data_IF_482500114141
#
_entry.id   IF_482500114141
#
_cell.length_a   1.000
_cell.length_b   1.000
_cell.length_c   1.000
_cell.angle_alpha   90.00
_cell.angle_beta   90.00
_cell.angle_gamma   90.00
#
_symmetry.space_group_name_H-M   'P 1'
#
loop_
_entity.id
_entity.type
_entity.pdbx_description
1 polymer ?
#
# COMPACT_ATOMS: atom_id res chain seq x y z
N UNK A 1 20.53 18.78 5.62
CA UNK A 1 19.44 18.87 6.52
C UNK A 1 19.10 18.04 7.72
N UNK A 2 19.08 18.48 8.69
CA UNK A 2 18.10 17.70 9.59
C UNK A 2 16.68 17.61 10.05
N UNK A 3 16.59 15.99 9.15
CA UNK A 3 14.91 15.65 9.32
C UNK A 3 14.38 15.42 10.37
N UNK A 4 13.07 15.76 10.33
CA UNK A 4 12.28 15.50 11.56
C UNK A 4 11.87 13.76 12.03
N UNK A 5 11.76 13.19 12.68
CA UNK A 5 11.03 12.24 12.76
C UNK A 5 9.91 11.70 11.77
N UNK A 6 8.80 12.90 12.53
CA UNK A 6 8.11 12.91 10.59
C UNK A 6 8.00 12.99 9.29
N UNK A 7 9.37 14.02 9.17
CA UNK A 7 9.94 13.90 8.02
C UNK A 7 10.63 12.20 7.57
N UNK A 8 11.34 11.93 8.08
CA UNK A 8 11.93 10.65 7.75
C UNK A 8 11.04 9.25 7.76
N UNK A 9 9.52 9.43 8.70
CA UNK A 9 9.00 8.33 8.58
C UNK A 9 8.25 8.06 7.35
N UNK A 10 7.64 9.64 7.03
CA UNK A 10 7.15 9.95 5.29
C UNK A 10 8.12 9.65 4.12
N UNK A 11 8.83 10.05 4.36
CA UNK A 11 10.04 9.61 3.21
C UNK A 11 10.54 7.97 3.10
N UNK A 12 10.56 7.42 4.36
CA UNK A 12 11.47 5.97 4.45
C UNK A 12 10.14 5.34 3.56
N UNK A 13 8.39 5.74 3.94
CA UNK A 13 7.68 5.31 2.94
C UNK A 13 7.76 5.59 1.41
N UNK A 14 7.74 7.05 1.00
CA UNK A 14 7.99 7.44 -0.15
C UNK A 14 9.49 6.57 -0.83
N UNK A 15 9.97 6.12 -0.44
CA UNK A 15 11.08 5.29 -1.06
C UNK A 15 10.79 4.23 -1.19
N UNK A 16 9.58 3.39 -0.69
CA UNK A 16 9.77 1.74 -0.58
C UNK A 16 8.47 2.17 -1.92
N UNK A 17 7.29 3.15 -1.89
CA UNK A 17 6.46 3.53 -2.76
C UNK A 17 6.46 4.24 -4.04
N UNK A 18 8.02 5.23 -3.62
CA UNK A 18 8.02 5.99 -4.87
C UNK A 18 7.09 7.05 -4.90
N UNK A 19 5.73 7.13 -5.20
CA UNK A 19 4.47 7.53 -5.32
C UNK A 19 3.40 7.83 -4.14
N UNK A 20 2.80 9.08 -3.73
CA UNK A 20 1.90 9.33 -2.68
C UNK A 20 0.40 9.93 -2.94
N UNK A 21 -0.80 9.69 -3.52
CA UNK A 21 -1.43 10.71 -3.42
C UNK A 21 -1.74 11.95 -2.40
N UNK A 22 -1.99 12.74 -2.34
CA UNK A 22 -1.93 13.93 -1.09
C UNK A 22 -3.24 13.52 0.26
N UNK A 23 -4.20 12.74 -0.40
CA UNK A 23 -5.45 12.05 0.30
C UNK A 23 -5.05 10.59 0.90
N UNK A 24 -3.18 10.22 0.77
CA UNK A 24 -2.97 9.29 1.34
C UNK A 24 -1.91 10.14 2.56
N UNK A 25 -1.92 10.85 2.45
CA UNK A 25 -0.48 11.53 3.43
C UNK A 25 -1.09 11.69 5.08
N UNK A 26 -2.08 12.22 5.13
CA UNK A 26 -2.73 12.41 6.31
C UNK A 26 -2.90 11.05 7.11
N UNK A 27 -3.34 9.93 6.59
CA UNK A 27 -4.15 8.81 6.76
C UNK A 27 -2.56 8.14 7.43
N UNK A 28 -1.52 8.33 6.79
CA UNK A 28 -0.45 7.67 6.65
C UNK A 28 0.32 8.30 8.00
N UNK A 29 0.70 9.56 8.27
CA UNK A 29 1.17 10.30 9.39
C UNK A 29 0.16 9.63 10.77
N UNK A 30 -1.10 9.98 10.31
CA UNK A 30 -1.52 9.50 11.65
C UNK A 30 -1.08 7.79 11.99
N UNK A 31 -0.64 7.03 11.48
CA UNK A 31 -0.64 6.02 11.95
C UNK A 31 1.14 5.94 12.54
N UNK A 32 1.84 7.07 12.60
CA UNK A 32 2.67 7.30 13.05
C UNK A 32 2.73 7.82 14.56
N UNK A 33 1.46 9.05 14.46
CA UNK A 33 1.48 10.05 15.39
C UNK A 33 -0.57 10.13 15.40
N UNK A 34 -1.27 9.83 16.45
CA UNK A 34 -2.83 9.71 15.77
C UNK A 34 -3.21 11.34 15.95
N UNK A 35 -2.68 12.01 16.80
CA UNK A 35 -2.91 13.56 16.71
C UNK A 35 -2.69 14.49 15.76
N UNK A 36 -2.08 13.75 14.44
CA UNK A 36 -1.69 14.61 13.54
C UNK A 36 -2.75 15.16 12.64
N UNK A 37 -2.92 16.41 12.43
CA UNK A 37 -4.07 16.80 11.33
C UNK A 37 -3.59 17.15 9.61
N UNK A 38 -4.26 18.44 8.89
CA UNK A 38 -4.03 18.35 7.65
C UNK A 38 -2.97 19.00 7.68
N UNK A 39 -2.92 20.47 8.55
CA UNK A 39 -1.85 21.46 8.60
C UNK A 39 -0.94 21.09 8.84
N UNK A 40 -0.18 19.92 9.51
CA UNK A 40 0.77 19.43 10.27
C UNK A 40 1.48 18.84 8.67
N UNK A 41 0.61 17.98 8.45
CA UNK A 41 1.23 17.45 6.74
C UNK A 41 1.24 18.60 5.49
N UNK A 42 0.65 19.51 5.69
CA UNK A 42 0.84 20.31 4.61
C UNK A 42 2.33 21.34 5.05
N UNK A 43 2.15 21.35 6.25
CA UNK A 43 3.98 22.36 6.76
C UNK A 43 4.91 21.03 6.44
N UNK A 44 4.98 19.56 6.74
CA UNK A 44 5.94 19.03 6.58
C UNK A 44 5.94 18.65 5.27
N UNK A 45 4.75 18.84 3.72
CA UNK A 45 5.36 18.78 2.18
C UNK A 45 5.75 20.20 2.25
N UNK A 46 5.74 20.71 2.52
CA UNK A 46 6.14 22.02 2.38
C UNK A 46 7.54 22.59 2.63
N UNK A 47 8.47 21.92 4.16
CA UNK A 47 9.61 22.03 4.19
C UNK A 47 10.04 21.04 3.23
N UNK A 48 9.86 19.74 2.73
CA UNK A 48 10.30 18.89 1.96
C UNK A 48 10.30 19.07 0.86
N UNK A 49 9.40 19.51 0.12
CA UNK A 49 9.50 20.76 -1.35
C UNK A 49 10.78 21.81 -1.17
N UNK A 50 10.89 22.53 -0.54
CA UNK A 50 11.90 23.25 0.12
C UNK A 50 13.17 22.72 -0.28
N UNK A 51 13.21 21.64 0.68
CA UNK A 51 14.19 20.92 0.92
C UNK A 51 15.10 20.21 -0.26
N UNK A 52 13.67 20.39 -2.02
CA UNK A 52 14.17 19.52 -2.57
C UNK A 52 14.11 18.03 -2.67
N UNK A 53 13.37 17.86 -1.34
CA UNK A 53 13.18 16.11 -1.46
C UNK A 53 12.03 15.83 -2.01
N UNK A 54 10.86 16.40 -2.54
CA UNK A 54 9.52 16.29 -2.86
C UNK A 54 9.55 17.38 -4.08
N UNK A 55 8.58 16.51 -5.12
CA UNK A 55 8.02 17.17 -6.08
C UNK A 55 6.66 17.12 -6.23
N UNK A 56 5.47 18.09 -6.49
CA UNK A 56 4.23 18.01 -6.63
C UNK A 56 4.45 17.54 -8.27
N UNK A 57 2.97 17.06 -8.22
CA UNK A 57 2.90 16.44 -9.56
C UNK A 57 1.35 17.29 -9.88
N UNK A 58 0.81 17.82 -11.40
CA UNK A 58 0.00 18.16 -11.66
C UNK A 58 -1.46 17.57 -11.20
N UNK A 59 -1.49 16.12 -10.85
CA UNK A 59 -2.66 15.28 -10.74
C UNK A 59 -2.55 15.54 -9.06
N UNK A 60 -1.97 15.88 -8.11
CA UNK A 60 -2.57 15.83 -6.90
C UNK A 60 -1.68 14.74 -6.18
N UNK A 61 -0.50 13.96 -6.84
CA UNK A 61 0.66 13.69 -6.57
C UNK A 61 1.77 14.11 -6.34
N UNK A 62 2.46 13.25 -4.59
CA UNK A 62 3.83 13.67 -4.66
C UNK A 62 4.47 12.42 -4.75
N UNK A 63 6.10 13.03 -5.17
CA UNK A 63 7.12 11.92 -5.58
C UNK A 63 8.08 12.56 -5.09
N UNK A 64 8.98 11.96 -5.06
CA UNK A 64 10.50 11.67 -4.80
C UNK A 64 11.40 12.36 -5.82
N UNK A 65 12.09 13.67 -5.55
CA UNK A 65 12.67 14.75 -6.50
C UNK A 65 13.56 13.68 -7.61
N UNK A 66 14.17 12.55 -7.24
CA UNK A 66 14.54 11.27 -8.19
C UNK A 66 13.40 10.77 -9.35
N UNK A 67 12.34 10.95 -9.24
CA UNK A 67 11.08 10.44 -10.03
C UNK A 67 10.70 11.32 -10.83
N UNK A 68 11.19 12.65 -10.90
CA UNK A 68 10.42 14.09 -11.89
C UNK A 68 10.30 13.06 -12.67
N UNK A 69 9.44 13.60 -14.20
CA UNK A 69 8.86 13.07 -15.17
C UNK A 69 9.07 11.54 -15.44
N UNK A 70 8.53 10.96 -14.45
CA UNK A 70 8.31 9.81 -14.54
C UNK A 70 6.58 9.22 -14.44
N UNK A 71 5.88 8.48 -14.95
CA UNK A 71 4.32 8.19 -14.54
C UNK A 71 4.83 7.66 -13.57
N UNK A 72 3.06 8.16 -12.64
CA UNK A 72 3.10 7.14 -11.35
C UNK A 72 2.44 5.61 -11.80
N UNK A 73 2.68 5.14 -10.94
CA UNK A 73 2.68 4.11 -10.79
C UNK A 73 0.96 3.49 -10.15
N UNK A 74 -0.20 3.53 -10.62
CA UNK A 74 -1.44 3.54 -9.97
C UNK A 74 -1.49 2.00 -8.85
N UNK A 75 -0.88 1.35 -9.43
CA UNK A 75 -0.77 -0.14 -9.16
C UNK A 75 -0.34 0.01 -7.32
N UNK A 76 1.04 0.52 -7.36
CA UNK A 76 1.14 0.83 -6.13
C UNK A 76 0.54 2.00 -5.17
N UNK A 77 -0.19 2.77 -5.69
CA UNK A 77 -0.95 4.13 -4.94
C UNK A 77 -2.35 3.02 -4.69
N UNK A 78 -2.88 2.03 -5.35
CA UNK A 78 -3.46 0.76 -4.71
C UNK A 78 -3.36 0.22 -3.65
N UNK A 79 -2.34 -0.42 -3.99
CA UNK A 79 -1.07 -1.07 -2.58
C UNK A 79 -1.17 -0.03 -1.45
N UNK A 80 -0.90 1.18 -1.32
CA UNK A 80 -0.58 1.83 -0.27
C UNK A 80 -2.08 1.96 0.06
N UNK A 81 -3.23 2.14 -0.33
CA UNK A 81 -4.59 2.07 -0.05
C UNK A 81 -5.02 0.93 1.09
N UNK A 82 -4.80 -0.69 0.87
CA UNK A 82 -4.46 -1.37 0.98
C UNK A 82 -4.04 -1.70 2.49
N UNK A 83 -2.53 -0.90 2.42
CA UNK A 83 -1.98 -0.88 3.78
C UNK A 83 -2.80 0.04 5.03
N UNK A 84 -3.26 1.18 4.05
CA UNK A 84 -3.89 2.09 5.24
C UNK A 84 -5.07 1.89 5.55
N UNK A 85 -5.71 1.05 4.92
CA UNK A 85 -6.76 0.23 5.22
C UNK A 85 -7.51 -0.54 6.79
N UNK A 86 -5.73 -1.65 6.52
CA UNK A 86 -5.58 -2.00 7.43
C UNK A 86 -4.14 -1.82 8.53
N UNK A 87 -3.55 -1.03 8.60
CA UNK A 87 -2.89 -0.77 9.84
C UNK A 87 -3.58 0.61 10.79
N UNK A 88 -3.43 0.06 12.33
CA UNK A 88 -3.45 0.53 12.95
C UNK A 88 -2.34 1.95 13.32
N UNK A 89 -1.41 0.96 13.35
CA UNK A 89 -0.22 2.37 13.66
C UNK A 89 0.87 2.13 12.45
N UNK A 90 1.99 2.41 13.15
CA UNK A 90 3.32 2.41 11.74
C UNK A 90 3.97 0.71 11.34
N UNK A 91 4.00 0.58 10.30
CA UNK A 91 4.41 -0.93 9.78
C UNK A 91 5.80 -1.15 10.24
N UNK A 92 6.06 -2.24 10.82
CA UNK A 92 7.34 -2.31 11.09
C UNK A 92 8.27 -2.70 10.59
N UNK A 93 8.01 -3.09 8.97
CA UNK A 93 8.76 -3.19 7.93
C UNK A 93 7.94 -2.80 6.70
N UNK A 94 8.18 -2.39 6.06
CA UNK A 94 7.14 -2.05 4.59
C UNK A 94 8.76 -2.37 3.19
N UNK A 95 7.98 -2.91 2.47
CA UNK A 95 9.05 -2.92 0.85
C UNK A 95 8.19 -3.24 -0.07
N UNK A 96 8.46 -2.58 -1.60
CA UNK A 96 8.02 -2.85 -3.11
C UNK A 96 9.25 -4.18 -3.47
N UNK A 97 10.37 -4.58 -2.98
CA UNK A 97 11.26 -5.39 -3.76
C UNK A 97 11.02 -6.53 -3.68
N UNK A 98 9.88 -7.08 -3.36
CA UNK A 98 9.46 -8.34 -2.61
C UNK A 98 8.39 -8.96 -4.23
N UNK A 99 9.11 -8.97 -5.36
CA UNK A 99 8.21 -10.05 -6.21
C UNK A 99 7.65 -11.49 -5.99
N UNK A 100 6.24 -11.37 -6.11
CA UNK A 100 5.22 -10.65 -7.36
C UNK A 100 4.82 -9.72 -6.70
N UNK A 101 4.81 -9.53 -5.24
CA UNK A 101 4.12 -8.59 -4.96
C UNK A 101 4.19 -6.99 -5.20
N UNK A 102 3.13 -6.15 -4.91
CA UNK A 102 3.62 -4.70 -5.41
C UNK A 102 4.05 -4.03 -4.09
N UNK A 103 3.23 -4.61 -2.90
CA UNK A 103 4.04 -3.96 -1.47
C UNK A 103 3.87 -4.97 -0.41
N UNK A 104 4.75 -5.13 0.30
CA UNK A 104 4.61 -5.82 1.23
C UNK A 104 5.02 -5.10 2.16
N UNK A 105 4.19 -5.53 3.59
CA UNK A 105 4.39 -5.06 5.38
C UNK A 105 4.05 -5.98 6.22
N UNK A 106 4.50 -5.28 7.22
CA UNK A 106 4.67 -6.63 8.08
C UNK A 106 3.49 -5.52 9.48
N UNK A 107 2.75 -5.86 10.03
CA UNK A 107 2.07 -5.02 11.21
C UNK A 107 2.02 -5.98 12.68
N UNK A 108 2.05 -5.27 13.53
CA UNK A 108 1.74 -5.70 14.67
C UNK A 108 0.30 -5.38 15.00
N UNK A 109 -0.10 -6.24 15.37
CA UNK A 109 -1.72 -6.57 16.34
C UNK A 109 -2.08 -6.28 17.42
N UNK A 110 -2.71 -6.32 18.13
CA UNK A 110 -3.19 -6.47 19.63
C UNK A 110 -3.16 -7.85 20.15
N UNK A 111 -1.99 -7.82 20.98
CA UNK A 111 -1.23 -8.37 21.77
C UNK A 111 -0.01 -9.23 21.17
N UNK A 112 0.72 -8.48 20.47
CA UNK A 112 2.07 -8.42 20.00
C UNK A 112 2.44 -9.15 18.95
N UNK A 113 0.90 -10.13 18.01
CA UNK A 113 1.57 -10.84 17.07
C UNK A 113 1.58 -9.65 16.04
N UNK A 114 2.79 -10.46 15.35
CA UNK A 114 2.64 -10.11 14.21
C UNK A 114 2.56 -10.29 12.84
N UNK A 115 1.67 -9.80 11.91
CA UNK A 115 1.04 -10.74 10.86
C UNK A 115 1.73 -9.93 9.25
N UNK A 116 2.34 -10.72 8.48
CA UNK A 116 2.95 -10.38 7.37
C UNK A 116 1.53 -10.39 5.99
N UNK A 117 1.59 -9.12 4.98
CA UNK A 117 0.79 -8.84 4.26
C UNK A 117 1.66 -8.97 2.66
N UNK A 118 1.12 -9.75 1.74
CA UNK A 118 1.85 -8.88 0.29
C UNK A 118 0.77 -8.87 -0.31
N UNK A 119 0.71 -7.52 -1.16
CA UNK A 119 -0.32 -7.12 -2.25
C UNK A 119 -0.38 -7.45 -3.11
N UNK A 120 -1.04 -7.93 -4.16
CA UNK A 120 -0.52 -8.33 -5.35
C UNK A 120 -1.73 -8.03 -6.44
N UNK A 121 -1.78 -6.54 -6.97
CA UNK A 121 -2.57 -6.27 -8.30
C UNK A 121 -2.86 -7.39 -9.33
N UNK A 122 -4.10 -7.96 -9.31
CA UNK A 122 -4.80 -8.51 -10.38
C UNK A 122 -5.29 -8.26 -11.89
N UNK A 123 -4.69 -8.17 -13.01
CA UNK A 123 -5.15 -7.34 -13.71
C UNK A 123 -6.21 -8.43 -14.71
N UNK A 124 -7.28 -7.97 -15.23
CA UNK A 124 -7.97 -8.72 -15.91
C UNK A 124 -7.65 -9.52 -17.06
N UNK A 125 -7.86 -11.05 -16.43
CA UNK A 125 -7.21 -12.00 -17.37
C UNK A 125 -6.04 -12.55 -17.38
N UNK A 126 -5.29 -12.25 -16.25
CA UNK A 126 -3.95 -12.59 -15.66
C UNK A 126 -4.49 -13.78 -14.67
N UNK A 127 -5.47 -13.96 -13.88
CA UNK A 127 -6.18 -14.67 -12.79
C UNK A 127 -4.88 -16.04 -12.96
N UNK A 128 -5.38 -16.97 -13.90
CA UNK A 128 -4.44 -18.21 -14.08
C UNK A 128 -2.84 -17.68 -13.99
N UNK A 129 -2.34 -16.76 -13.94
CA UNK A 129 -0.43 -16.54 -14.68
C UNK A 129 -0.33 -16.48 -12.39
N UNK A 130 -1.39 -15.52 -12.05
CA UNK A 130 -1.01 -15.09 -10.70
C UNK A 130 -1.33 -16.41 -10.15
N UNK A 131 -2.35 -17.30 -10.01
CA UNK A 131 -2.32 -18.54 -9.14
C UNK A 131 -0.72 -19.36 -9.14
N UNK A 132 0.04 -19.66 -10.35
CA UNK A 132 0.82 -20.00 -10.78
C UNK A 132 1.81 -19.21 -10.32
N UNK A 133 2.04 -17.99 -10.15
CA UNK A 133 2.83 -17.22 -9.37
C UNK A 133 3.02 -17.86 -8.51
N UNK A 134 1.84 -17.23 -7.32
CA UNK A 134 1.59 -17.73 -6.24
C UNK A 134 1.78 -19.04 -5.52
N UNK A 135 1.39 -20.06 -6.51
CA UNK A 135 2.12 -21.94 -5.99
C UNK A 135 3.39 -21.55 -6.10
N UNK A 136 4.12 -20.80 -6.40
CA UNK A 136 5.62 -20.94 -5.69
C UNK A 136 5.68 -19.90 -4.69
N UNK A 137 5.16 -19.17 -4.28
CA UNK A 137 5.54 -18.48 -2.67
C UNK A 137 5.67 -19.05 -1.45
N UNK A 138 5.89 -18.77 -0.52
CA UNK A 138 5.74 -19.11 0.76
C UNK A 138 4.40 -19.13 1.41
N UNK A 139 3.88 -19.71 2.18
CA UNK A 139 2.27 -19.49 2.70
C UNK A 139 2.57 -19.00 3.99
N UNK A 140 3.61 -17.92 4.44
CA UNK A 140 3.81 -17.35 5.84
C UNK A 140 3.10 -15.81 5.54
N UNK A 141 2.80 -15.63 4.42
CA UNK A 141 2.07 -14.24 4.59
C UNK A 141 0.62 -14.38 3.53
N UNK A 142 -0.04 -13.57 4.57
CA UNK A 142 -1.17 -13.45 4.04
C UNK A 142 -1.48 -12.48 2.76
N UNK A 143 -2.10 -12.71 1.68
CA UNK A 143 -1.86 -12.52 0.19
C UNK A 143 -3.05 -11.56 0.25
N UNK A 144 -3.20 -10.37 -0.51
CA UNK A 144 -4.16 -9.13 -0.85
C UNK A 144 -4.12 -9.07 -1.96
N UNK A 145 -4.91 -9.56 -2.63
CA UNK A 145 -5.58 -10.00 -3.84
C UNK A 145 -6.18 -8.61 -4.25
N UNK A 146 -5.69 -7.74 -5.47
CA UNK A 146 -6.29 -6.34 -5.11
C UNK A 146 -7.14 -6.87 -7.08
N UNK A 147 -8.39 -6.58 -6.77
CA UNK A 147 -9.33 -7.15 -8.00
C UNK A 147 -9.66 -5.97 -9.00
N UNK A 148 -10.00 -5.94 -9.82
CA UNK A 148 -10.70 -4.63 -10.83
C UNK A 148 -12.43 -5.55 -10.69
N UNK A 149 -12.47 -6.09 -10.89
CA UNK A 149 -13.94 -6.95 -10.78
C UNK A 149 -13.92 -8.06 -9.76
N UNK A 150 -15.25 -8.00 -8.78
CA UNK A 150 -15.64 -9.20 -7.80
C UNK A 150 -15.12 -10.66 -8.82
N UNK A 151 -15.72 -10.55 -10.07
CA UNK A 151 -15.95 -11.90 -10.79
C UNK A 151 -14.92 -12.31 -11.11
N UNK A 152 -13.51 -11.97 -10.97
CA UNK A 152 -12.23 -12.49 -11.20
C UNK A 152 -11.73 -13.49 -10.25
N UNK A 153 -12.32 -13.22 -8.51
CA UNK A 153 -12.65 -14.35 -7.64
C UNK A 153 -12.50 -15.58 -8.12
N UNK A 154 -13.44 -15.83 -9.17
CA UNK A 154 -13.89 -16.94 -9.49
C UNK A 154 -12.69 -18.02 -10.70
N UNK A 155 -11.77 -17.22 -10.87
CA UNK A 155 -10.97 -17.64 -11.83
C UNK A 155 -9.36 -17.73 -10.64
N UNK A 156 -9.99 -17.11 -9.44
CA UNK A 156 -8.54 -17.38 -8.39
C UNK A 156 -9.08 -18.77 -7.51
N UNK A 157 -8.06 -19.74 -8.15
CA UNK A 157 -8.01 -20.55 -7.04
C UNK A 157 -6.87 -21.06 -6.32
N UNK A 158 -6.80 -20.30 -5.08
CA UNK A 158 -5.49 -20.26 -3.88
C UNK A 158 -5.56 -21.23 -2.69
N UNK A 159 -4.88 -21.68 -2.64
CA UNK A 159 -4.33 -22.58 -1.27
C UNK A 159 -3.89 -22.17 -0.67
N UNK A 160 -3.08 -21.01 -0.07
CA UNK A 160 -2.32 -20.00 0.69
C UNK A 160 -3.97 -19.24 1.22
N UNK A 161 -3.68 -18.44 2.85
CA UNK A 161 -4.45 -17.42 3.34
C UNK A 161 -4.52 -16.55 2.28
N UNK A 162 -5.48 -15.49 2.03
CA UNK A 162 -6.05 -14.67 1.13
C UNK A 162 -7.06 -13.69 1.21
N UNK A 163 -6.94 -12.50 0.72
CA UNK A 163 -8.34 -11.96 0.89
C UNK A 163 -8.19 -11.09 -0.66
N UNK A 164 -9.62 -11.23 -1.14
CA UNK A 164 -9.52 -10.29 -2.48
C UNK A 164 -10.30 -9.43 -1.68
N UNK A 165 -9.00 -8.08 -2.28
CA UNK A 165 -9.62 -6.73 -1.98
C UNK A 165 -10.25 -5.94 -2.92
N UNK A 166 -11.60 -5.32 -3.32
CA UNK A 166 -11.66 -4.77 -4.42
C UNK A 166 -12.29 -3.49 -3.63
N UNK A 167 -12.38 -1.89 -4.88
CA UNK A 167 -12.76 -0.96 -4.04
C UNK A 167 -14.39 -0.84 -4.88
N UNK A 168 -14.84 -0.67 -4.41
CA UNK A 168 -16.51 -0.22 -4.36
C UNK A 168 -16.82 0.91 -3.78
N UNK A 169 -17.60 2.40 -4.49
CA UNK A 169 -17.97 3.23 -4.14
C UNK A 169 -16.88 4.05 -2.96
N UNK A 170 -15.73 3.91 -3.91
CA UNK A 170 -14.35 4.68 -3.28
C UNK A 170 -13.87 4.39 -2.02
N UNK A 171 -14.44 3.33 -1.69
CA UNK A 171 -14.21 2.14 -0.08
C UNK A 171 -13.41 0.88 -0.68
N UNK A 172 -12.42 0.44 -0.12
CA UNK A 172 -11.96 -1.31 0.07
C UNK A 172 -13.23 -2.02 0.67
N UNK A 173 -13.23 -2.90 0.08
CA UNK A 173 -13.47 -4.08 0.68
C UNK A 173 -13.05 -5.74 0.40
N UNK A 174 -13.07 -6.23 1.79
CA UNK A 174 -12.01 -7.55 2.03
C UNK A 174 -13.15 -8.36 2.07
N UNK A 175 -12.53 -9.63 1.16
CA UNK A 175 -13.38 -10.39 0.99
C UNK A 175 -12.27 -12.13 0.92
N UNK A 176 -13.04 -12.98 2.10
CA UNK A 176 -11.89 -14.04 2.71
C UNK A 176 -11.58 -15.12 1.44
N UNK A 177 -10.92 -15.79 1.04
CA UNK A 177 -10.60 -16.47 -0.06
C UNK A 177 -11.70 -17.53 -0.09
N UNK A 178 -11.83 -18.05 1.10
CA UNK A 178 -13.57 -19.23 1.09
C UNK A 178 -14.39 -19.09 1.13
N UNK A 179 -14.81 -17.53 1.88
CA UNK A 179 -16.63 -16.69 1.58
C UNK A 179 -16.99 -16.28 0.73
N UNK A 180 -16.26 -15.94 -0.29
CA UNK A 180 -16.61 -15.68 -1.66
C UNK A 180 -17.57 -16.53 -2.29
N UNK A 181 -18.45 -17.76 -1.77
CA UNK A 181 -19.20 -18.38 -2.63
C UNK A 181 -20.46 -18.17 -1.47
N UNK A 182 -20.68 -17.29 -0.94
CA UNK A 182 -22.73 -17.27 -0.75
C UNK A 182 -23.09 -15.94 -1.04
#
# INVERSE_FOLDING_TARGET
>A
MLLTKDQQFLLGVLRETGWMRQDQVLPLMRLYDPAKVQSHCEAILRHLRYAGELIPMDDGLICLAELRGKGADHAMLCALDVLLSLASGPPIQLTSRMPPYKLCFLLEREGGRIDAFGVLPVEPGRESITGILLAQQPQDVTVLLFLTSLEQHQLLHLRQRHYFVIRQEGRLRFFKGGDARQ
#
